data_IF_262081768621
#
_entry.id   IF_262081768621
#
_cell.length_a   1.000
_cell.length_b   1.000
_cell.length_c   1.000
_cell.angle_alpha   90.00
_cell.angle_beta   90.00
_cell.angle_gamma   90.00
#
_symmetry.space_group_name_H-M   'P 1'
#
loop_
_entity.id
_entity.type
_entity.pdbx_description
1 polymer ?
#
# COMPACT_ATOMS: atom_id res chain seq x y z
N UNK A 1 13.53 -18.23 2.91
CA UNK A 1 14.12 -18.04 4.68
C UNK A 1 15.26 -17.41 4.61
N UNK A 2 16.32 -17.83 4.05
CA UNK A 2 17.88 -17.25 4.19
C UNK A 2 17.78 -16.12 3.00
N UNK A 3 16.91 -15.32 2.45
CA UNK A 3 17.01 -13.86 2.19
C UNK A 3 16.26 -13.01 3.38
N UNK A 4 15.51 -13.14 3.67
CA UNK A 4 14.56 -12.48 4.67
C UNK A 4 15.31 -12.14 5.56
N UNK A 5 16.06 -13.44 6.23
CA UNK A 5 16.99 -13.47 7.42
C UNK A 5 18.17 -12.16 7.09
N UNK A 6 18.44 -11.95 5.72
CA UNK A 6 19.68 -11.33 5.58
C UNK A 6 19.18 -9.95 5.17
N UNK A 7 17.91 -9.62 4.79
CA UNK A 7 17.49 -8.31 4.18
C UNK A 7 16.68 -7.50 4.79
N UNK A 8 16.15 -8.28 5.90
CA UNK A 8 15.37 -7.27 6.44
C UNK A 8 15.71 -6.17 7.27
N UNK A 9 16.88 -5.62 7.32
CA UNK A 9 17.89 -4.60 7.96
C UNK A 9 17.79 -3.57 7.10
N UNK A 10 18.00 -3.83 5.56
CA UNK A 10 17.33 -3.00 4.55
C UNK A 10 15.72 -2.46 4.13
N UNK A 11 15.40 -4.47 4.05
CA UNK A 11 13.55 -3.53 3.44
C UNK A 11 12.71 -3.01 5.01
N UNK A 12 13.23 -2.62 5.75
CA UNK A 12 12.68 -2.17 7.04
C UNK A 12 12.98 -0.97 7.04
N UNK A 13 13.59 0.27 7.11
CA UNK A 13 13.86 1.70 6.72
C UNK A 13 13.37 1.74 5.29
N UNK A 14 13.09 0.97 4.24
CA UNK A 14 12.66 1.59 2.60
C UNK A 14 10.86 1.46 3.14
N UNK A 15 10.58 0.22 3.63
CA UNK A 15 8.93 0.25 4.11
C UNK A 15 8.28 1.20 5.31
N UNK A 16 9.58 1.30 5.80
CA UNK A 16 8.88 2.73 7.18
C UNK A 16 8.96 4.17 6.78
N UNK A 17 9.33 3.96 5.24
CA UNK A 17 9.84 5.44 4.42
C UNK A 17 8.91 5.74 3.61
N UNK A 18 8.29 3.87 2.87
CA UNK A 18 7.77 4.26 1.71
C UNK A 18 6.27 3.40 2.11
N UNK A 19 5.71 3.46 3.17
CA UNK A 19 4.37 2.95 3.38
C UNK A 19 4.01 3.40 4.96
N UNK A 20 4.83 3.63 6.04
CA UNK A 20 4.52 4.11 7.03
C UNK A 20 4.04 5.25 7.10
N UNK A 21 5.69 5.92 6.92
CA UNK A 21 5.79 6.97 6.98
C UNK A 21 4.52 8.05 6.22
N UNK A 22 4.20 7.42 5.00
CA UNK A 22 3.61 8.51 4.07
C UNK A 22 2.08 8.18 4.81
N UNK A 23 1.85 7.24 5.29
CA UNK A 23 0.60 6.86 5.80
C UNK A 23 -0.04 7.43 7.17
N UNK A 24 1.02 7.64 8.21
CA UNK A 24 1.06 8.44 9.16
C UNK A 24 0.74 9.99 8.97
N UNK A 25 1.26 10.56 7.93
CA UNK A 25 1.23 11.73 7.24
C UNK A 25 0.16 12.03 6.78
N UNK A 26 -0.85 11.09 5.68
CA UNK A 26 -1.90 11.07 5.76
C UNK A 26 -3.09 11.09 6.59
N UNK A 27 -2.99 10.18 7.45
CA UNK A 27 -4.20 10.26 8.47
C UNK A 27 -3.61 11.65 9.62
N UNK A 28 -2.68 12.19 9.99
CA UNK A 28 -2.49 13.50 10.26
C UNK A 28 -3.08 14.48 9.64
N UNK A 29 -2.78 14.46 8.17
CA UNK A 29 -3.81 15.33 7.28
C UNK A 29 -5.37 15.39 6.96
N UNK A 30 -5.83 13.59 7.23
CA UNK A 30 -7.04 13.33 7.74
C UNK A 30 -7.47 14.45 9.31
N UNK A 31 -6.85 14.07 9.83
CA UNK A 31 -7.04 13.86 11.40
C UNK A 31 -7.66 15.78 11.09
N UNK A 32 -6.48 16.39 10.74
CA UNK A 32 -6.70 17.89 10.55
C UNK A 32 -7.57 18.78 10.12
N UNK A 33 -8.25 18.32 8.60
CA UNK A 33 -9.28 18.72 8.11
C UNK A 33 -10.35 17.65 8.21
N UNK A 34 -10.93 16.96 9.72
CA UNK A 34 -11.54 15.95 9.97
C UNK A 34 -12.77 17.04 10.77
N UNK A 35 -13.74 17.76 10.33
CA UNK A 35 -14.86 18.56 10.60
C UNK A 35 -16.29 17.44 11.13
N UNK A 36 -16.09 16.02 11.47
CA UNK A 36 -17.22 15.57 11.73
C UNK A 36 -18.00 15.46 13.41
N UNK A 37 -17.25 16.15 14.20
CA UNK A 37 -17.40 15.86 15.00
C UNK A 37 -17.96 17.40 15.59
N UNK A 38 -17.44 18.57 14.53
CA UNK A 38 -18.13 19.67 14.48
C UNK A 38 -19.80 19.48 14.06
N UNK A 39 -19.60 18.74 12.87
CA UNK A 39 -21.23 18.61 12.10
C UNK A 39 -22.14 17.78 12.86
N UNK A 40 -21.84 17.25 13.69
CA UNK A 40 -22.38 16.47 14.35
C UNK A 40 -23.15 17.44 15.89
N UNK A 41 -22.31 18.53 16.22
CA UNK A 41 -22.50 19.29 17.26
C UNK A 41 -23.80 19.95 16.89
N UNK A 42 -23.41 20.76 15.42
CA UNK A 42 -24.42 21.68 14.68
C UNK A 42 -26.13 20.90 13.87
N UNK A 43 -25.58 19.44 13.77
CA UNK A 43 -26.82 18.73 13.71
C UNK A 43 -27.91 18.11 15.09
N UNK A 44 -26.94 18.23 15.76
CA UNK A 44 -27.53 18.41 17.23
C UNK A 44 -28.66 19.26 17.71
N UNK A 45 -28.11 20.48 17.19
CA UNK A 45 -28.97 21.86 17.55
C UNK A 45 -30.03 21.76 16.72
N UNK A 46 -30.24 21.61 15.03
CA UNK A 46 -30.68 22.18 13.99
C UNK A 46 -30.66 21.11 12.83
N UNK A 47 -32.01 19.62 12.76
CA UNK A 47 -31.38 19.29 11.84
C UNK A 47 -31.85 18.99 10.50
N UNK A 48 -32.98 20.24 9.91
CA UNK A 48 -33.30 20.96 9.53
C UNK A 48 -32.29 21.59 8.34
N UNK A 49 -31.08 21.99 8.69
CA UNK A 49 -30.28 22.65 7.77
C UNK A 49 -28.80 22.29 8.00
N UNK A 50 -27.90 22.31 6.60
CA UNK A 50 -26.64 21.84 6.72
C UNK A 50 -25.70 22.82 7.46
N UNK A 51 -24.59 22.17 8.23
CA UNK A 51 -23.59 22.89 8.80
C UNK A 51 -22.89 23.96 7.56
N UNK A 52 -23.02 25.18 8.31
CA UNK A 52 -22.33 26.28 7.08
C UNK A 52 -21.53 26.24 6.36
N UNK A 53 -20.54 25.46 7.07
CA UNK A 53 -19.30 24.89 6.43
C UNK A 53 -19.44 24.06 5.53
N UNK A 54 -20.21 23.15 5.14
CA UNK A 54 -20.51 21.43 5.22
C UNK A 54 -19.82 21.33 3.98
N UNK A 55 -20.04 22.45 2.77
CA UNK A 55 -19.46 22.39 1.45
C UNK A 55 -18.11 22.62 1.01
N UNK A 56 -17.49 23.38 2.21
CA UNK A 56 -15.85 24.05 2.13
C UNK A 56 -14.88 22.72 2.69
N UNK A 57 -15.72 22.49 3.85
CA UNK A 57 -15.10 21.27 5.31
C UNK A 57 -14.88 19.99 4.02
N UNK A 58 -16.40 19.66 3.05
CA UNK A 58 -15.77 18.00 2.38
C UNK A 58 -15.10 18.26 1.45
N UNK A 59 -15.08 19.24 0.86
CA UNK A 59 -14.13 19.66 -0.41
C UNK A 59 -12.82 19.98 0.03
N UNK A 60 -12.06 20.25 1.33
CA UNK A 60 -11.04 19.82 2.02
C UNK A 60 -10.29 18.40 2.03
N UNK A 61 -11.41 18.21 2.78
CA UNK A 61 -11.69 16.52 3.30
C UNK A 61 -11.18 15.52 2.23
N UNK A 62 -12.16 15.67 0.83
CA UNK A 62 -12.29 15.12 -0.27
C UNK A 62 -10.82 15.60 -0.95
N UNK A 63 -10.37 16.67 -1.01
CA UNK A 63 -8.91 17.32 -1.32
C UNK A 63 -7.75 16.13 -0.69
N UNK A 64 -7.88 16.45 0.54
CA UNK A 64 -6.52 15.59 1.16
C UNK A 64 -6.97 14.04 0.95
N UNK A 65 -7.92 13.81 1.00
CA UNK A 65 -8.06 11.92 0.57
C UNK A 65 -7.78 11.45 -0.51
N UNK A 66 -8.38 12.55 -1.84
CA UNK A 66 -7.91 12.45 -3.08
C UNK A 66 -6.47 12.62 -3.43
N UNK A 67 -5.80 13.89 -2.99
CA UNK A 67 -4.60 14.02 -3.81
C UNK A 67 -3.70 13.25 -2.42
N UNK A 68 -3.88 13.48 -1.23
CA UNK A 68 -2.78 12.83 -0.32
C UNK A 68 -3.18 10.78 -0.83
N UNK A 69 -4.39 10.30 -1.33
CA UNK A 69 -3.68 9.06 -1.78
C UNK A 69 -2.96 9.06 -3.08
N UNK A 70 -3.49 9.84 -3.98
CA UNK A 70 -2.54 9.90 -5.00
C UNK A 70 -1.06 9.78 -4.90
N UNK A 71 -0.67 11.00 -3.51
CA UNK A 71 0.83 11.04 -3.65
C UNK A 71 1.26 9.88 -2.86
N UNK A 72 0.90 9.09 -1.75
CA UNK A 72 0.81 8.26 -0.71
C UNK A 72 1.33 6.70 -1.75
N UNK A 73 0.12 6.53 -3.01
CA UNK A 73 0.40 5.59 -4.04
C UNK A 73 1.88 5.74 -4.78
N UNK A 74 1.87 7.20 -4.99
CA UNK A 74 3.40 7.26 -5.83
C UNK A 74 4.47 6.61 -4.85
N UNK A 75 4.78 7.34 -3.62
CA UNK A 75 5.36 6.59 -2.24
C UNK A 75 5.93 5.64 -2.37
N UNK A 76 4.35 4.45 -2.34
CA UNK A 76 4.16 3.34 -2.47
C UNK A 76 4.94 2.42 -3.30
N UNK A 77 4.73 2.96 -4.37
CA UNK A 77 5.25 2.43 -6.03
C UNK A 77 6.93 2.58 -5.62
N UNK A 78 7.34 3.70 -4.96
CA UNK A 78 9.03 3.75 -4.94
C UNK A 78 9.76 2.53 -3.93
N UNK A 79 8.82 2.27 -2.85
CA UNK A 79 8.84 1.14 -1.98
C UNK A 79 8.56 -0.18 -2.82
N UNK A 80 7.49 -0.44 -3.31
CA UNK A 80 7.70 -1.53 -4.15
C UNK A 80 8.60 -1.75 -4.79
N UNK A 81 8.87 -0.87 -5.58
CA UNK A 81 10.12 -1.30 -6.49
C UNK A 81 11.58 -1.74 -6.22
N UNK A 82 11.69 -0.47 -4.81
CA UNK A 82 13.26 -0.85 -4.21
C UNK A 82 13.13 -2.02 -3.22
N UNK A 83 11.78 -2.36 -2.80
CA UNK A 83 11.94 -3.36 -1.90
C UNK A 83 12.12 -4.83 -3.01
N UNK A 84 11.49 -4.79 -4.42
CA UNK A 84 11.45 -5.89 -5.23
C UNK A 84 12.82 -6.14 -5.94
N UNK A 85 13.49 -4.50 -5.95
CA UNK A 85 15.40 -5.09 -6.35
C UNK A 85 16.12 -5.27 -5.40
N UNK A 86 16.26 -5.01 -3.70
CA UNK A 86 16.74 -5.51 -2.97
C UNK A 86 16.36 -7.37 -2.18
N UNK A 87 15.11 -7.76 -2.83
CA UNK A 87 15.21 -8.61 -2.53
C UNK A 87 15.84 -9.54 -3.52
N UNK A 88 15.51 -9.38 -5.22
CA UNK A 88 16.19 -9.64 -6.25
C UNK A 88 18.12 -10.03 -5.93
N UNK A 89 18.17 -8.94 -5.74
CA UNK A 89 19.84 -9.22 -5.22
C UNK A 89 20.46 -9.74 -4.43
N UNK A 90 19.63 -9.47 -3.03
CA UNK A 90 20.04 -9.90 -1.87
C UNK A 90 19.91 -11.82 -2.27
N UNK A 91 19.13 -11.81 -2.90
CA UNK A 91 18.91 -13.50 -3.37
C UNK A 91 19.64 -14.25 -4.06
N UNK A 92 20.60 -13.17 -4.87
CA UNK A 92 21.44 -13.13 -6.21
C UNK A 92 23.12 -12.92 -4.79
N UNK A 93 22.89 -12.69 -3.95
CA UNK A 93 24.53 -12.78 -2.92
C UNK A 93 24.73 -11.39 -3.33
N UNK A 94 24.42 -10.58 -3.74
CA UNK A 94 25.07 -9.49 -4.09
C UNK A 94 24.73 -7.94 -2.94
N UNK A 95 25.61 -7.48 -3.25
CA UNK A 95 25.62 -5.95 -2.11
C UNK A 95 24.86 -5.18 -2.08
N UNK A 96 23.73 -4.44 -1.72
CA UNK A 96 22.66 -3.55 -1.59
C UNK A 96 22.55 -3.01 -0.81
N UNK A 97 22.20 -1.80 -1.46
CA UNK A 97 22.48 -0.17 -0.37
C UNK A 97 21.08 0.69 -0.37
N UNK A 98 20.95 1.20 0.47
CA UNK A 98 19.57 1.66 0.77
C UNK A 98 19.62 3.25 -0.33
N UNK A 99 20.28 3.60 -0.34
CA UNK A 99 20.14 4.99 -1.26
C UNK A 99 20.00 4.67 -2.67
N UNK A 100 21.09 3.74 -3.25
CA UNK A 100 20.75 2.69 -4.59
C UNK A 100 19.54 2.05 -4.93
N UNK A 101 18.80 1.31 -3.46
CA UNK A 101 17.52 0.92 -3.69
C UNK A 101 16.39 1.70 -3.83
N UNK A 102 16.10 2.88 -3.06
CA UNK A 102 15.23 4.06 -3.82
C UNK A 102 15.88 4.57 -4.41
N UNK A 103 16.77 5.18 -5.20
CA UNK A 103 17.40 6.09 -6.32
C UNK A 103 16.48 4.65 -7.51
N UNK A 104 16.85 3.57 -7.30
CA UNK A 104 15.97 2.33 -8.37
C UNK A 104 14.75 2.73 -8.55
N UNK A 105 13.78 2.70 -7.22
CA UNK A 105 12.57 2.70 -6.82
C UNK A 105 12.26 3.96 -7.51
N UNK A 106 12.58 5.40 -7.11
CA UNK A 106 12.42 6.74 -7.75
C UNK A 106 12.25 6.80 -9.35
N UNK A 107 13.27 5.73 -10.09
CA UNK A 107 13.01 5.38 -11.53
C UNK A 107 12.20 4.83 -12.31
N UNK A 108 12.18 4.12 -11.62
CA UNK A 108 10.34 3.52 -11.74
C UNK A 108 9.28 3.67 -10.93
N UNK A 109 9.27 4.64 -10.03
CA UNK A 109 7.76 4.51 -9.36
C UNK A 109 6.70 5.48 -10.43
N UNK A 110 7.01 6.74 -11.16
CA UNK A 110 5.85 7.00 -11.90
C UNK A 110 5.65 5.70 -13.05
N UNK A 111 6.10 4.88 -13.59
CA UNK A 111 5.65 4.22 -14.42
C UNK A 111 5.06 2.92 -14.16
N UNK A 112 5.43 2.64 -12.48
CA UNK A 112 4.22 1.59 -11.96
C UNK A 112 3.15 2.66 -11.33
N UNK A 113 3.83 3.59 -10.94
CA UNK A 113 2.43 4.57 -10.57
C UNK A 113 1.33 4.64 -11.52
N UNK A 114 1.55 4.95 -12.83
CA UNK A 114 0.97 5.03 -14.30
C UNK A 114 -0.12 3.63 -14.62
N UNK A 115 0.53 2.59 -14.46
CA UNK A 115 -0.05 1.25 -14.26
C UNK A 115 -0.86 1.04 -13.03
N UNK A 116 -0.37 1.39 -11.90
CA UNK A 116 -1.48 0.77 -10.35
C UNK A 116 -2.37 1.65 -10.63
N UNK A 117 -2.89 2.98 -11.01
CA UNK A 117 -3.53 3.64 -11.26
C UNK A 117 -4.65 2.93 -12.42
N UNK A 118 -4.43 2.58 -13.32
CA UNK A 118 -5.11 1.64 -14.57
C UNK A 118 -5.87 0.56 -13.84
N UNK A 119 -5.02 -0.71 -12.82
CA UNK A 119 -5.22 -1.19 -11.95
C UNK A 119 -6.41 -1.18 -11.06
N UNK A 120 -5.96 -0.22 -9.98
CA UNK A 120 -7.00 0.09 -9.53
C UNK A 120 -8.61 1.11 -9.85
N UNK A 121 -8.46 1.54 -11.35
CA UNK A 121 -9.71 1.88 -11.57
C UNK A 121 -10.03 0.60 -12.40
N UNK A 122 -9.44 -0.40 -12.83
CA UNK A 122 -9.83 -1.63 -13.59
C UNK A 122 -10.69 -2.40 -12.49
N UNK A 123 -9.93 -2.40 -10.68
CA UNK A 123 -10.76 -3.24 -10.30
C UNK A 123 -11.96 -2.10 -9.77
N UNK A 124 -11.92 -1.06 -9.55
CA UNK A 124 -12.99 -0.34 -8.93
C UNK A 124 -13.90 -0.51 -9.82
N UNK A 125 -14.24 -0.08 -11.00
CA UNK A 125 -15.38 -0.44 -12.18
C UNK A 125 -15.65 -1.77 -12.04
N UNK A 126 -14.73 -2.75 -12.17
CA UNK A 126 -14.88 -4.02 -11.32
C UNK A 126 -16.13 -4.36 -10.31
N UNK A 127 -15.50 -3.69 -8.96
CA UNK A 127 -16.45 -3.56 -7.86
C UNK A 127 -17.82 -2.92 -8.26
N UNK A 128 -18.04 -1.70 -9.22
CA UNK A 128 -18.76 -0.94 -9.02
C UNK A 128 -20.34 -1.47 -10.13
N UNK A 129 -19.37 -2.32 -11.07
CA UNK A 129 -20.26 -2.93 -12.32
C UNK A 129 -21.11 -4.77 -11.45
N UNK A 130 -20.42 -5.09 -10.80
CA UNK A 130 -20.54 -6.36 -9.74
C UNK A 130 -19.49 -6.87 -8.52
N UNK A 131 -19.86 -7.27 -7.25
CA UNK A 131 -18.90 -7.30 -6.33
C UNK A 131 -17.81 -8.09 -6.94
N UNK A 132 -18.32 -9.84 -7.53
CA UNK A 132 -17.27 -10.72 -8.29
C UNK A 132 -16.18 -10.46 -9.14
N UNK A 133 -16.48 -9.64 -10.40
CA UNK A 133 -15.82 -8.89 -10.96
C UNK A 133 -14.39 -8.25 -10.80
N UNK A 134 -15.08 -7.38 -9.68
CA UNK A 134 -14.07 -6.79 -8.98
C UNK A 134 -12.86 -7.37 -8.21
N UNK A 135 -13.76 -8.80 -7.77
CA UNK A 135 -12.52 -9.78 -6.60
C UNK A 135 -11.46 -10.13 -7.81
N UNK A 136 -13.15 -10.77 -8.83
CA UNK A 136 -11.98 -11.03 -9.89
C UNK A 136 -10.76 -10.60 -10.77
N UNK A 137 -10.48 -9.05 -10.99
CA UNK A 137 -9.89 -8.46 -11.63
C UNK A 137 -8.66 -8.07 -10.43
N UNK A 138 -8.64 -7.97 -8.88
CA UNK A 138 -8.07 -8.03 -7.71
C UNK A 138 -6.53 -9.00 -8.25
N UNK A 139 -7.49 -10.59 -8.45
CA UNK A 139 -6.17 -11.55 -8.52
C UNK A 139 -5.65 -11.67 -9.53
N UNK A 140 -6.39 -11.26 -10.76
CA UNK A 140 -5.58 -11.11 -12.30
C UNK A 140 -5.12 -10.37 -12.40
N UNK A 141 -4.77 -9.05 -11.69
CA UNK A 141 -3.63 -7.66 -11.44
C UNK A 141 -2.82 -8.35 -10.10
N UNK A 142 -2.82 -8.95 -9.95
CA UNK A 142 -2.13 -8.95 -8.18
C UNK A 142 -0.33 -9.24 -8.72
N UNK A 143 -0.16 -10.15 -9.90
CA UNK A 143 1.05 -9.89 -10.14
C UNK A 143 1.54 -8.97 -11.49
N UNK A 144 0.66 -8.06 -11.55
CA UNK A 144 1.11 -7.08 -12.64
C UNK A 144 2.19 -6.48 -12.21
N UNK A 145 2.29 -5.84 -11.21
CA UNK A 145 3.36 -5.36 -10.28
C UNK A 145 4.64 -6.00 -10.46
N UNK A 146 5.15 -6.55 -10.12
CA UNK A 146 5.98 -8.04 -10.62
C UNK A 146 6.64 -8.09 -11.93
N UNK A 147 5.59 -8.40 -12.80
CA UNK A 147 5.41 -8.21 -14.22
C UNK A 147 6.47 -6.98 -14.75
N UNK A 148 5.85 -5.89 -14.35
CA UNK A 148 6.34 -4.79 -14.47
C UNK A 148 7.90 -4.49 -14.71
N UNK A 149 7.94 -5.12 -13.33
CA UNK A 149 9.29 -4.74 -12.78
C UNK A 149 10.18 -5.51 -13.68
N UNK A 150 10.21 -6.67 -13.37
CA UNK A 150 10.73 -8.21 -13.99
C UNK A 150 10.55 -7.91 -15.79
N UNK A 151 9.73 -8.06 -16.19
CA UNK A 151 9.15 -8.58 -17.72
C UNK A 151 8.80 -6.96 -18.48
N UNK A 152 8.62 -6.10 -17.96
CA UNK A 152 9.17 -4.85 -18.70
C UNK A 152 7.73 -4.61 -19.62
N UNK A 153 6.88 -5.95 -19.97
CA UNK A 153 6.38 -5.41 -21.34
C UNK A 153 4.93 -6.17 -20.87
N UNK A 154 3.86 -6.09 -21.18
CA UNK A 154 2.45 -6.07 -21.07
C UNK A 154 2.09 -6.70 -20.03
N UNK A 155 1.80 -6.38 -18.58
CA UNK A 155 1.93 -6.56 -17.33
C UNK A 155 0.47 -7.18 -17.05
N UNK A 156 -0.48 -6.26 -17.40
CA UNK A 156 -2.39 -7.20 -17.56
C UNK A 156 -2.45 -8.53 -17.90
N UNK A 157 -1.88 -8.97 -19.39
CA UNK A 157 -2.34 -9.68 -20.17
C UNK A 157 -1.46 -10.85 -19.42
N UNK A 158 0.07 -10.30 -19.35
CA UNK A 158 0.78 -11.46 -18.50
C UNK A 158 0.34 -11.99 -17.50
N UNK A 159 -0.18 -10.88 -16.81
CA UNK A 159 -0.83 -11.51 -15.10
C UNK A 159 -1.81 -12.33 -15.41
N UNK A 160 -2.41 -11.89 -15.61
CA UNK A 160 -3.78 -12.76 -16.22
C UNK A 160 -3.63 -14.14 -16.92
N UNK A 161 -2.35 -14.17 -17.77
CA UNK A 161 -2.10 -15.22 -18.18
C UNK A 161 -1.86 -16.63 -17.06
N UNK A 162 -0.67 -15.83 -16.38
CA UNK A 162 -0.04 -16.32 -15.25
C UNK A 162 -1.47 -16.73 -14.42
N UNK A 163 -2.22 -16.13 -13.75
CA UNK A 163 -3.62 -16.25 -12.89
C UNK A 163 -4.62 -17.70 -13.77
N UNK A 164 -4.45 -17.79 -15.26
CA UNK A 164 -5.36 -18.52 -15.74
C UNK A 164 -4.85 -20.18 -15.83
N UNK A 165 -3.21 -20.10 -16.27
CA UNK A 165 -2.60 -21.26 -16.58
C UNK A 165 -2.26 -22.05 -14.98
N UNK A 166 -2.42 -20.90 -14.01
CA UNK A 166 -2.03 -22.01 -13.13
C UNK A 166 -3.22 -21.44 -11.82
N UNK A 167 -4.13 -21.63 -11.45
CA UNK A 167 -4.85 -20.79 -10.78
C UNK A 167 -4.65 -21.37 -9.29
N UNK A 168 -5.03 -22.18 -8.55
CA UNK A 168 -4.96 -22.53 -7.88
C UNK A 168 -3.70 -21.92 -6.81
N UNK A 169 -2.30 -22.06 -7.58
CA UNK A 169 -1.08 -21.96 -6.81
C UNK A 169 -1.20 -20.47 -6.10
N UNK A 170 -2.19 -19.15 -7.46
CA UNK A 170 -2.03 -18.00 -7.66
C UNK A 170 -3.07 -17.49 -6.41
N UNK A 171 -3.76 -18.37 -6.94
CA UNK A 171 -5.37 -17.96 -5.81
C UNK A 171 -4.81 -17.80 -4.28
N UNK A 172 -4.16 -18.95 -3.82
CA UNK A 172 -4.28 -19.35 -2.62
C UNK A 172 -3.17 -18.81 -2.19
N UNK A 173 -2.26 -18.24 -2.37
CA UNK A 173 -1.10 -17.37 -2.09
C UNK A 173 -1.00 -15.73 -1.74
N UNK A 174 -1.88 -15.28 -3.08
CA UNK A 174 -2.53 -14.02 -3.29
C UNK A 174 -3.41 -13.72 -2.03
N UNK A 175 -4.38 -14.85 -2.00
CA UNK A 175 -5.17 -14.69 -1.08
C UNK A 175 -4.99 -14.85 -0.01
N UNK A 176 -4.14 -15.49 0.68
CA UNK A 176 -3.53 -15.27 2.09
C UNK A 176 -2.82 -13.76 2.21
N UNK A 177 -1.70 -12.93 1.29
CA UNK A 177 -1.62 -12.08 1.19
C UNK A 177 -2.55 -10.80 1.63
N UNK A 178 -3.43 -11.19 0.57
CA UNK A 178 -4.65 -10.07 0.53
C UNK A 178 -4.87 -10.21 1.84
N UNK A 179 -5.47 -11.13 2.23
CA UNK A 179 -6.05 -10.91 3.68
C UNK A 179 -5.22 -10.82 4.69
N UNK A 180 -4.30 -10.87 4.67
CA UNK A 180 -3.04 -10.45 5.83
C UNK A 180 -3.18 -9.13 6.09
N UNK A 181 -3.00 -8.55 4.87
CA UNK A 181 -2.37 -7.27 4.79
C UNK A 181 -3.94 -6.23 5.36
N UNK A 182 -5.20 -6.73 4.32
CA UNK A 182 -7.34 -6.26 4.57
C UNK A 182 -7.04 -6.33 6.28
N UNK A 183 -6.97 -7.25 6.83
CA UNK A 183 -7.10 -8.01 8.03
C UNK A 183 -6.23 -7.26 8.99
N UNK A 184 -4.67 -6.76 9.01
CA UNK A 184 -4.07 -5.92 9.72
C UNK A 184 -4.18 -4.36 9.55
N UNK A 185 -4.82 -3.92 8.04
CA UNK A 185 -4.67 -2.65 7.86
C UNK A 185 -5.99 -1.91 8.63
N UNK A 186 -7.01 -3.45 8.50
CA UNK A 186 -8.61 -3.02 9.30
C UNK A 186 -8.22 -3.25 10.83
N UNK A 187 -7.39 -3.98 10.97
CA UNK A 187 -7.57 -3.64 12.35
C UNK A 187 -6.81 -2.79 12.98
N UNK A 188 -5.37 -1.87 12.02
CA UNK A 188 -4.92 -0.71 12.71
C UNK A 188 -6.15 0.14 12.92
N UNK A 189 -6.66 0.15 11.51
CA UNK A 189 -7.36 1.80 11.19
C UNK A 189 -8.52 1.51 12.61
N UNK A 190 -9.10 0.68 12.98
CA UNK A 190 -10.20 0.42 14.59
C UNK A 190 -8.99 0.57 15.26
N UNK A 191 -7.63 0.10 15.71
CA UNK A 191 -7.34 0.26 16.92
C UNK A 191 -6.84 2.17 16.88
N UNK A 192 -6.78 2.49 15.68
CA UNK A 192 -6.79 4.31 15.43
C UNK A 192 -7.87 4.73 15.74
N UNK A 193 -8.69 4.74 15.27
CA UNK A 193 -9.87 5.42 15.69
C UNK A 193 -10.33 5.11 16.85
N UNK A 194 -10.42 4.09 17.65
CA UNK A 194 -10.79 4.02 19.16
C UNK A 194 -9.73 4.68 20.14
N UNK A 195 -8.40 4.34 19.70
CA UNK A 195 -7.07 5.21 20.62
C UNK A 195 -7.37 6.78 20.26
N UNK A 196 -7.90 7.42 19.63
CA UNK A 196 -7.81 8.55 18.85
C UNK A 196 -9.30 9.51 19.99
N UNK A 197 -10.14 8.28 20.23
CA UNK A 197 -11.44 9.29 20.63
C UNK A 197 -11.18 9.40 22.02
N UNK A 198 -10.47 9.08 23.20
CA UNK A 198 -10.07 9.51 24.09
C UNK A 198 -9.81 11.16 24.07
N UNK A 199 -9.20 11.52 23.07
CA UNK A 199 -8.35 12.96 22.37
C UNK A 199 -9.32 14.18 21.81
N UNK A 200 -10.58 13.84 22.46
CA UNK A 200 -12.05 14.50 22.32
C UNK A 200 -11.76 15.16 20.63
N UNK A 201 -12.96 15.81 20.45
CA UNK A 201 -13.62 16.20 18.78
C UNK A 201 -12.09 16.87 17.94
N UNK A 202 -11.16 17.94 18.81
CA UNK A 202 -10.46 18.44 18.20
C UNK A 202 -9.08 18.41 18.93
N UNK A 203 -8.26 16.81 18.62
CA UNK A 203 -7.21 17.20 19.57
C UNK A 203 -6.21 17.54 19.10
N UNK A 204 -5.75 18.57 17.99
CA UNK A 204 -5.13 18.90 17.40
C UNK A 204 -4.71 21.06 18.48
N UNK A 205 -5.86 21.10 18.69
CA UNK A 205 -6.24 22.37 19.36
C UNK A 205 -4.92 22.77 20.78
N UNK A 206 -5.18 21.99 20.99
CA UNK A 206 -3.94 21.70 22.57
C UNK A 206 -2.89 21.48 22.45
N UNK A 207 -1.66 21.06 22.82
CA UNK A 207 -0.37 20.49 22.37
C UNK A 207 -0.39 19.08 23.33
N UNK A 208 -1.02 19.22 24.31
CA UNK A 208 -0.91 17.65 24.84
C UNK A 208 -1.40 16.76 24.42
N UNK A 209 -2.74 17.44 23.55
CA UNK A 209 -3.54 16.09 23.08
C UNK A 209 -3.11 15.83 21.44
N UNK A 210 -2.46 17.04 21.16
CA UNK A 210 -1.73 16.89 19.57
C UNK A 210 -0.25 16.26 19.44
N UNK A 211 0.21 16.30 20.53
CA UNK A 211 1.82 15.32 20.81
C UNK A 211 1.20 13.60 21.06
N UNK A 212 -0.30 13.90 21.42
CA UNK A 212 -0.96 12.55 21.61
C UNK A 212 -1.52 11.89 20.66
N UNK A 213 -1.99 12.78 20.07
CA UNK A 213 -3.03 12.19 18.84
C UNK A 213 -1.66 11.84 17.59
N UNK A 214 -0.45 12.53 17.50
CA UNK A 214 0.87 11.95 16.71
C UNK A 214 1.51 10.88 16.98
N UNK A 215 0.96 10.99 18.20
CA UNK A 215 1.92 9.28 18.91
C UNK A 215 0.85 8.45 18.49
N UNK A 216 -0.25 8.35 18.77
CA UNK A 216 -1.22 7.57 18.44
C UNK A 216 -0.97 6.91 17.12
N UNK A 217 -0.97 8.30 15.76
CA UNK A 217 -0.59 7.72 14.63
C UNK A 217 0.09 6.93 14.37
N UNK A 218 1.36 7.78 14.79
CA UNK A 218 2.99 6.85 14.47
C UNK A 218 2.82 5.32 14.79
N UNK A 219 2.32 4.95 16.08
CA UNK A 219 2.14 3.77 16.82
C UNK A 219 1.47 2.71 16.14
N UNK A 220 0.73 3.33 15.45
CA UNK A 220 -0.64 2.96 14.65
C UNK A 220 -0.41 2.17 13.20
N UNK A 221 0.18 3.23 12.39
CA UNK A 221 0.97 3.08 11.63
C UNK A 221 2.19 2.20 11.54
N UNK A 222 3.06 1.79 12.62
CA UNK A 222 4.38 1.58 12.98
C UNK A 222 3.63 -0.46 13.18
N UNK A 223 2.19 -0.60 13.86
CA UNK A 223 1.62 -1.89 13.73
C UNK A 223 1.30 -2.30 12.28
N UNK A 224 0.75 -1.52 11.24
CA UNK A 224 0.59 -2.40 10.04
C UNK A 224 2.21 -2.86 9.36
N UNK A 225 3.16 -2.39 10.05
CA UNK A 225 4.68 -2.09 9.34
C UNK A 225 5.38 -4.19 8.97
N UNK A 226 5.36 -4.90 9.79
CA UNK A 226 5.10 -5.90 9.34
C UNK A 226 3.79 -6.81 8.25
N UNK A 227 2.76 -6.21 7.98
CA UNK A 227 1.90 -6.83 6.98
C UNK A 227 2.40 -6.62 5.66
N UNK A 228 3.23 -5.10 5.81
CA UNK A 228 3.49 -4.40 4.40
C UNK A 228 5.15 -5.29 3.90
N UNK A 229 5.64 -5.68 4.72
CA UNK A 229 6.82 -6.67 4.73
C UNK A 229 6.55 -8.15 4.30
N UNK A 230 5.39 -8.40 4.75
CA UNK A 230 4.89 -9.80 4.12
C UNK A 230 4.40 -9.77 2.98
N UNK A 231 3.51 -8.64 2.75
CA UNK A 231 3.12 -8.59 1.40
C UNK A 231 4.26 -8.51 0.58
N UNK A 232 4.89 -7.69 0.38
CA UNK A 232 5.84 -7.63 -0.66
C UNK A 232 7.03 -8.67 -0.51
N UNK A 233 7.22 -9.08 0.45
CA UNK A 233 8.13 -10.54 0.31
C UNK A 233 7.24 -11.74 -0.43
N UNK A 234 5.76 -11.64 0.18
CA UNK A 234 4.57 -12.78 -0.44
C UNK A 234 4.92 -12.68 -1.83
N UNK A 235 4.40 -11.57 -2.56
CA UNK A 235 4.52 -11.00 -3.73
C UNK A 235 6.02 -11.45 -4.82
N UNK A 236 6.30 -11.03 -4.05
CA UNK A 236 8.04 -11.31 -4.67
C UNK A 236 7.99 -12.76 -5.21
N UNK A 237 8.02 -13.41 -3.97
CA UNK A 237 8.28 -14.94 -3.91
C UNK A 237 7.06 -15.38 -4.39
N UNK A 238 5.92 -15.18 -4.33
CA UNK A 238 4.99 -15.89 -5.47
C UNK A 238 5.27 -15.79 -6.94
N UNK A 239 5.32 -14.43 -7.24
CA UNK A 239 6.13 -14.41 -8.38
C UNK A 239 7.39 -15.27 -9.37
N UNK A 240 8.13 -15.19 -8.50
CA UNK A 240 9.29 -16.29 -8.36
C UNK A 240 9.05 -17.53 -8.77
N UNK A 241 8.12 -18.31 -7.96
CA UNK A 241 7.54 -19.61 -7.88
C UNK A 241 7.21 -19.40 -9.20
N UNK A 242 6.19 -18.88 -9.70
CA UNK A 242 5.22 -18.93 -10.61
C UNK A 242 6.41 -19.17 -11.91
N UNK A 243 7.10 -18.01 -11.96
CA UNK A 243 8.44 -18.49 -13.12
C UNK A 243 8.87 -19.63 -13.67
N UNK A 244 9.36 -19.93 -11.81
CA UNK A 244 10.16 -20.93 -11.46
C UNK A 244 9.42 -22.36 -12.31
N UNK A 245 7.78 -22.18 -12.30
CA UNK A 245 7.04 -23.60 -13.07
C UNK A 245 6.75 -23.22 -14.38
N UNK A 246 7.32 -22.34 -15.19
CA UNK A 246 7.47 -22.29 -16.48
C UNK A 246 8.75 -21.85 -17.17
N UNK A 247 9.66 -22.44 -16.35
CA UNK A 247 11.30 -22.57 -16.76
C UNK A 247 11.85 -22.44 -15.66
N UNK A 248 13.34 -22.66 -15.72
CA UNK A 248 14.48 -22.53 -15.33
C UNK A 248 14.80 -20.77 -14.52
N UNK A 249 14.62 -20.70 -13.24
CA UNK A 249 14.86 -19.55 -13.11
C UNK A 249 15.80 -19.49 -11.85
N UNK A 250 16.60 -18.55 -12.15
CA UNK A 250 17.49 -18.36 -11.35
C UNK A 250 17.78 -17.02 -10.30
N UNK A 251 18.28 -16.84 -9.29
CA UNK A 251 18.41 -15.45 -8.51
C UNK A 251 19.15 -14.28 -9.36
N UNK A 252 19.87 -14.55 -9.74
CA UNK A 252 20.72 -13.77 -10.69
C UNK A 252 20.22 -13.54 -11.91
N UNK A 253 19.34 -14.15 -12.59
CA UNK A 253 18.56 -13.74 -13.62
C UNK A 253 17.77 -12.48 -13.19
N UNK A 254 17.01 -13.09 -11.84
CA UNK A 254 15.93 -12.06 -12.24
C UNK A 254 16.56 -10.86 -11.32
N UNK A 255 17.96 -10.75 -10.58
CA UNK A 255 18.48 -9.63 -10.16
C UNK A 255 19.03 -8.77 -11.88
N UNK A 256 19.50 -9.34 -12.89
CA UNK A 256 20.01 -8.76 -13.92
C UNK A 256 18.69 -8.32 -14.81
N UNK A 257 17.24 -8.65 -14.75
CA UNK A 257 16.22 -8.02 -15.34
C UNK A 257 15.86 -6.36 -14.80
N UNK A 258 16.18 -6.69 -13.34
CA UNK A 258 15.89 -5.11 -12.96
C UNK A 258 16.83 -4.01 -12.93
N UNK A 259 18.50 -4.47 -13.48
CA UNK A 259 19.21 -3.63 -13.77
C UNK A 259 20.62 -3.68 -13.21
#
# INVERSE_FOLDING_TARGET
MGAVRRGWRLLLPIVALTQVLPAAVLSLFVLAVDSSARWEAELASDTAVLPAAFWADMSALLGVLFGGTLVFLLVQCVGWAAGTWVIARQAAGQPTDLGTALRYGLRRALGLWGWSLVFELLILVGFCFCFLPGIYAMFALAMAGPVYLFERSDPIGRSHRMLRNRPGLVLGRVALVLLAVIGVSLAASMVESVAVLPLGAAPLETPGTAVAAVLTIAVTALLALPAHLAQLVGLVVAYAEQRAHEGPVNSAQLAAELG
#
